data_IF_084144357222
#
_entry.id   IF_084144357222
#
_cell.length_a   1.000
_cell.length_b   1.000
_cell.length_c   1.000
_cell.angle_alpha   90.00
_cell.angle_beta   90.00
_cell.angle_gamma   90.00
#
_symmetry.space_group_name_H-M   'P 1'
#
loop_
_entity.id
_entity.type
_entity.pdbx_description
1 polymer ?
#
# COMPACT_ATOMS: atom_id res chain seq x y z
N UNK A 1 -44.46 -31.74 13.46
CA UNK A 1 -43.09 -31.26 12.10
C UNK A 1 -43.10 -29.83 12.07
N UNK A 2 -42.44 -28.98 12.72
CA UNK A 2 -42.37 -27.91 12.48
C UNK A 2 -41.12 -27.14 13.22
N UNK A 3 -40.21 -26.74 11.94
CA UNK A 3 -38.78 -26.31 12.10
C UNK A 3 -38.53 -25.29 13.09
N UNK A 4 -37.43 -25.21 13.84
CA UNK A 4 -36.92 -24.10 14.76
C UNK A 4 -36.12 -23.26 13.29
N UNK A 5 -36.42 -22.41 13.11
CA UNK A 5 -35.48 -21.29 12.45
C UNK A 5 -34.75 -20.81 13.77
N UNK A 6 -33.44 -21.28 14.04
CA UNK A 6 -32.60 -20.43 14.64
C UNK A 6 -31.88 -19.34 13.63
N UNK A 7 -32.62 -18.11 13.90
CA UNK A 7 -32.17 -17.37 12.74
C UNK A 7 -30.81 -16.61 14.11
N UNK A 8 -29.88 -17.14 13.97
CA UNK A 8 -28.68 -16.67 13.96
C UNK A 8 -28.33 -14.89 13.11
N UNK A 9 -28.97 -14.08 14.31
CA UNK A 9 -28.55 -12.62 14.03
C UNK A 9 -27.02 -12.37 13.85
N UNK A 10 -26.41 -12.37 12.94
CA UNK A 10 -24.90 -12.16 12.90
C UNK A 10 -25.32 -10.54 12.67
N UNK A 11 -24.42 -9.79 13.82
CA UNK A 11 -24.74 -8.30 14.21
C UNK A 11 -23.44 -7.75 13.37
N UNK A 12 -23.04 -7.10 12.29
CA UNK A 12 -21.80 -7.18 11.74
C UNK A 12 -21.41 -5.49 12.64
N UNK A 13 -20.81 -5.09 13.23
CA UNK A 13 -19.98 -4.24 13.56
C UNK A 13 -19.77 -3.32 12.21
N UNK A 14 -20.16 -2.25 12.27
CA UNK A 14 -20.37 -1.21 10.69
C UNK A 14 -19.04 -0.54 11.47
N UNK A 15 -17.70 -0.71 10.86
CA UNK A 15 -16.55 0.13 11.08
C UNK A 15 -16.39 0.92 9.60
N UNK A 16 -15.58 2.06 10.01
CA UNK A 16 -14.90 2.96 9.36
C UNK A 16 -12.97 2.97 9.00
N UNK A 17 -13.05 3.11 8.14
CA UNK A 17 -11.78 3.33 7.42
C UNK A 17 -11.39 4.70 6.93
N UNK A 18 -10.23 5.05 7.62
CA UNK A 18 -9.48 6.43 7.29
C UNK A 18 -8.15 6.14 6.32
N UNK A 19 -7.95 6.78 5.78
CA UNK A 19 -6.34 6.73 5.31
C UNK A 19 -5.67 7.90 6.10
N UNK A 20 -3.77 7.32 5.71
CA UNK A 20 -2.73 8.36 6.27
C UNK A 20 -1.30 8.14 5.04
N UNK A 21 -1.04 9.19 5.29
CA UNK A 21 0.00 9.90 4.46
C UNK A 21 1.37 9.49 5.17
N UNK A 22 1.81 8.37 5.20
CA UNK A 22 2.91 8.68 6.28
C UNK A 22 4.12 9.15 5.34
N UNK A 23 4.37 9.35 4.36
CA UNK A 23 5.70 10.37 3.72
C UNK A 23 5.30 10.83 2.23
N UNK A 24 5.52 12.17 2.06
CA UNK A 24 4.82 13.22 0.81
C UNK A 24 6.46 13.99 0.32
N UNK A 25 7.31 13.60 -0.38
CA UNK A 25 8.40 14.65 -0.63
C UNK A 25 8.26 14.51 -2.24
N UNK A 26 8.65 15.87 -2.32
CA UNK A 26 8.84 15.68 -4.08
C UNK A 26 9.95 14.86 -4.87
N UNK A 27 9.39 14.39 -5.60
CA UNK A 27 10.96 13.05 -6.10
C UNK A 27 10.88 11.86 -5.37
N UNK A 28 10.59 12.08 -4.20
CA UNK A 28 10.24 10.69 -3.41
C UNK A 28 9.09 9.94 -4.09
N UNK A 29 9.02 8.82 -3.37
CA UNK A 29 7.80 7.84 -3.17
C UNK A 29 6.90 8.21 -2.17
N UNK A 30 5.46 8.27 -2.29
CA UNK A 30 4.99 8.92 -1.12
C UNK A 30 4.44 7.12 -0.84
N UNK A 31 3.90 7.03 0.73
CA UNK A 31 3.35 5.57 0.78
C UNK A 31 1.60 6.30 1.86
N UNK A 32 0.96 5.64 1.39
CA UNK A 32 -0.60 5.74 1.67
C UNK A 32 -0.97 4.36 2.28
N UNK A 33 -1.30 4.80 3.59
CA UNK A 33 -1.96 3.38 4.04
C UNK A 33 -3.42 3.56 4.51
N UNK A 34 -4.29 2.72 4.81
CA UNK A 34 -5.82 2.07 5.20
C UNK A 34 -5.42 2.27 6.53
N UNK A 35 -5.84 3.00 7.62
CA UNK A 35 -5.92 2.83 8.93
C UNK A 35 -7.47 2.34 9.17
N UNK A 36 -7.49 0.93 9.60
CA UNK A 36 -8.64 0.05 9.97
C UNK A 36 -8.70 -0.26 11.54
N UNK A 37 -9.84 0.02 11.68
CA UNK A 37 -9.71 -0.09 13.29
C UNK A 37 -9.00 -1.64 13.77
N UNK A 38 -8.80 -1.39 15.18
CA UNK A 38 -7.90 -3.05 15.56
C UNK A 38 -9.08 -4.10 15.62
N UNK A 39 -10.00 -3.67 16.22
CA UNK A 39 -10.98 -5.00 16.71
C UNK A 39 -11.29 -6.26 15.40
N UNK A 40 -11.39 -4.94 13.82
CA UNK A 40 -11.63 -5.97 12.71
C UNK A 40 -10.57 -6.09 11.96
N UNK A 41 -9.05 -5.72 12.33
CA UNK A 41 -7.77 -5.81 11.21
C UNK A 41 -8.02 -6.66 10.54
N UNK A 42 -7.60 -7.85 11.39
CA UNK A 42 -7.54 -9.49 10.88
C UNK A 42 -8.22 -10.19 10.02
N UNK A 43 -9.68 -9.04 10.23
CA UNK A 43 -10.80 -10.15 9.10
C UNK A 43 -10.85 -8.99 7.85
N UNK A 44 -10.11 -7.58 7.64
CA UNK A 44 -10.55 -7.23 7.20
C UNK A 44 -9.12 -6.44 5.81
N UNK A 45 -9.07 -6.83 4.70
CA UNK A 45 -8.32 -6.73 4.21
C UNK A 45 -8.36 -5.02 2.34
N UNK A 46 -7.44 -4.91 2.26
CA UNK A 46 -7.81 -3.46 1.03
C UNK A 46 -7.40 -4.51 -0.28
N UNK A 47 -8.57 -3.96 -0.86
CA UNK A 47 -8.62 -4.79 -2.28
C UNK A 47 -8.31 -4.19 -3.23
N UNK A 48 -8.29 -2.65 -3.47
CA UNK A 48 -8.29 -1.64 -4.17
C UNK A 48 -7.57 -0.05 -3.90
N UNK A 49 -7.36 0.57 -4.18
CA UNK A 49 -7.38 2.10 -4.19
C UNK A 49 -8.12 2.82 -5.39
N UNK A 50 -8.27 3.85 -5.28
CA UNK A 50 -9.01 4.50 -6.07
C UNK A 50 -8.88 5.90 -5.85
N UNK A 51 -8.44 6.48 -7.38
CA UNK A 51 -8.01 8.05 -7.47
C UNK A 51 -9.34 8.28 -8.38
N UNK A 52 -9.56 9.31 -7.35
CA UNK A 52 -10.85 10.02 -8.07
C UNK A 52 -10.77 10.64 -8.98
N UNK A 53 -11.54 10.76 -10.34
CA UNK A 53 -13.04 10.41 -10.16
C UNK A 53 -13.31 8.86 -10.46
N UNK A 54 -12.27 8.35 -11.07
CA UNK A 54 -12.79 6.47 -11.44
C UNK A 54 -11.50 5.53 -11.70
N UNK A 55 -10.25 6.07 -11.36
CA UNK A 55 -9.18 5.63 -11.91
C UNK A 55 -9.32 4.36 -10.29
N UNK A 56 -8.81 2.98 -10.66
CA UNK A 56 -8.59 1.51 -9.90
C UNK A 56 -7.40 1.39 -9.82
N UNK A 57 -6.62 1.28 -8.46
CA UNK A 57 -5.32 0.75 -8.57
C UNK A 57 -5.44 -0.61 -7.64
N UNK A 58 -5.09 -1.97 -8.50
CA UNK A 58 -4.68 -3.27 -7.87
C UNK A 58 -3.59 -3.44 -7.94
N UNK A 59 -3.47 -4.80 -6.77
CA UNK A 59 -2.70 -5.38 -6.53
C UNK A 59 -1.29 -5.80 -7.76
N UNK A 60 -0.37 -5.48 -7.86
CA UNK A 60 0.16 -6.10 -8.98
C UNK A 60 2.01 -6.44 -8.22
N UNK A 61 3.14 -7.51 -8.63
CA UNK A 61 3.90 -8.25 -8.78
C UNK A 61 4.43 -7.39 -9.10
N UNK A 62 5.08 -6.12 -10.16
CA UNK A 62 5.95 -5.62 -10.74
C UNK A 62 5.91 -4.49 -11.28
N UNK A 63 4.57 -3.59 -10.55
CA UNK A 63 4.62 -2.22 -10.46
C UNK A 63 4.67 -1.50 -11.34
N UNK A 64 3.00 -1.57 -11.54
CA UNK A 64 2.60 -0.90 -13.44
C UNK A 64 2.97 0.61 -13.42
N UNK A 65 3.89 1.14 -12.71
CA UNK A 65 5.01 2.44 -13.15
C UNK A 65 4.14 3.35 -12.13
N UNK A 66 3.61 4.20 -12.41
CA UNK A 66 3.57 5.57 -10.87
C UNK A 66 3.07 4.85 -9.61
N UNK A 67 2.27 4.25 -9.95
CA UNK A 67 1.10 3.36 -8.47
C UNK A 67 1.80 1.81 -8.41
N UNK A 68 2.18 1.83 -6.96
CA UNK A 68 2.05 0.24 -7.04
C UNK A 68 1.79 -0.41 -5.76
N UNK A 69 0.18 -1.03 -5.67
CA UNK A 69 -0.42 -1.22 -4.17
C UNK A 69 0.56 -2.44 -3.34
N UNK A 70 0.88 -2.81 -2.90
CA UNK A 70 1.66 -3.68 -1.66
C UNK A 70 0.60 -4.91 -1.66
N UNK A 71 1.02 -6.40 -1.34
CA UNK A 71 0.34 -7.28 -0.58
C UNK A 71 -0.69 -6.75 0.40
N UNK A 72 0.37 -6.11 1.68
CA UNK A 72 0.14 -5.74 2.94
C UNK A 72 -0.96 -4.58 2.89
N UNK A 73 -1.43 -3.94 1.53
CA UNK A 73 -2.37 -2.78 1.34
C UNK A 73 -2.24 -1.78 0.80
N UNK A 74 -0.99 -1.13 1.88
CA UNK A 74 -0.22 0.21 1.23
C UNK A 74 0.22 0.85 -0.58
N UNK A 75 -0.36 1.63 -0.62
CA UNK A 75 -0.52 2.39 -2.19
C UNK A 75 1.07 3.05 -2.14
N UNK A 76 1.96 3.02 -2.90
CA UNK A 76 3.08 3.94 -3.38
C UNK A 76 3.00 4.32 -4.71
N UNK A 77 3.34 5.58 -4.26
CA UNK A 77 2.97 6.54 -5.17
C UNK A 77 4.66 7.27 -5.87
N UNK A 78 5.13 6.59 -6.60
CA UNK A 78 6.61 6.88 -6.92
C UNK A 78 6.58 8.32 -7.85
N UNK A 79 8.02 8.70 -8.08
CA UNK A 79 8.33 9.98 -8.51
C UNK A 79 6.81 10.95 -8.46
N UNK A 80 7.24 11.78 -6.86
CA UNK A 80 5.81 12.53 -6.89
C UNK A 80 6.08 13.86 -7.13
N UNK A 81 5.38 14.23 -7.84
CA UNK A 81 5.45 15.85 -8.81
C UNK A 81 4.45 16.46 -8.01
N UNK A 82 4.41 18.21 -8.29
CA UNK A 82 3.22 19.33 -7.96
C UNK A 82 1.53 18.71 -8.20
N UNK A 83 1.75 17.88 -9.46
CA UNK A 83 0.35 17.29 -9.70
C UNK A 83 -0.45 16.26 -9.26
N UNK A 84 0.42 15.72 -8.26
CA UNK A 84 -0.10 14.81 -6.80
C UNK A 84 -0.72 14.85 -6.27
N UNK A 85 -0.90 16.32 -6.20
CA UNK A 85 -1.41 16.87 -5.00
C UNK A 85 -2.90 17.41 -5.50
N UNK A 86 -3.23 17.24 -6.11
CA UNK A 86 -5.03 17.33 -6.88
C UNK A 86 -5.64 16.25 -6.90
N UNK A 87 -5.20 15.18 -7.27
CA UNK A 87 -5.82 14.27 -7.03
C UNK A 87 -6.39 13.59 -5.63
N UNK A 88 -7.35 13.07 -5.25
CA UNK A 88 -8.32 12.49 -3.97
C UNK A 88 -8.14 10.47 -4.28
N UNK A 89 -7.40 10.29 -2.83
CA UNK A 89 -7.19 8.86 -3.02
C UNK A 89 -8.01 8.34 -2.00
N UNK A 90 -8.69 7.53 -2.04
CA UNK A 90 -9.16 6.41 -1.13
C UNK A 90 -9.24 5.04 -1.50
N UNK A 91 -9.26 4.42 -0.03
CA UNK A 91 -8.70 2.99 0.05
C UNK A 91 -10.12 2.27 -0.23
N UNK A 92 -10.08 1.31 -0.82
CA UNK A 92 -11.39 0.24 -1.29
C UNK A 92 -11.02 -0.93 0.02
N UNK A 93 -11.28 -1.35 1.23
CA UNK A 93 -11.10 -2.60 1.75
C UNK A 93 -12.13 -3.47 2.02
N UNK A 94 -12.50 -5.01 1.86
CA UNK A 94 -12.96 -5.81 1.91
C UNK A 94 -13.14 -6.65 3.46
N UNK A 95 -13.91 -7.09 4.02
CA UNK A 95 -14.06 -7.67 5.13
C UNK A 95 -14.56 -9.51 4.75
N UNK A 96 -13.66 -10.30 4.86
CA UNK A 96 -13.49 -11.56 4.72
C UNK A 96 -14.53 -12.61 5.02
N UNK A 97 -15.17 -12.04 5.85
CA UNK A 97 -16.44 -13.44 6.44
C UNK A 97 -17.81 -12.64 6.35
N UNK A 98 -17.98 -11.22 5.91
CA UNK A 98 -19.36 -10.94 5.14
C UNK A 98 -19.48 -10.16 3.67
N UNK A 99 -18.18 -10.49 3.10
CA UNK A 99 -17.65 -9.71 1.94
C UNK A 99 -18.32 -8.43 1.65
N UNK A 100 -18.47 -8.08 2.64
CA UNK A 100 -18.78 -6.31 2.05
C UNK A 100 -17.43 -5.08 2.27
N UNK A 101 -17.94 -4.82 1.43
CA UNK A 101 -16.63 -3.74 0.60
C UNK A 101 -16.96 -2.18 1.37
N UNK A 102 -15.79 -1.34 1.81
CA UNK A 102 -15.96 -0.20 2.90
C UNK A 102 -14.95 0.46 2.13
N UNK A 103 -15.39 1.57 1.48
CA UNK A 103 -14.65 2.59 1.15
C UNK A 103 -14.10 3.78 2.47
N UNK A 104 -12.77 4.33 1.99
CA UNK A 104 -12.49 5.26 3.34
C UNK A 104 -12.69 6.72 3.00
N UNK A 105 -12.40 7.19 3.84
CA UNK A 105 -12.71 8.99 3.88
C UNK A 105 -11.21 9.24 2.86
N UNK A 106 -11.42 10.25 1.78
CA UNK A 106 -10.92 10.94 0.95
C UNK A 106 -9.14 11.69 1.72
N UNK A 107 -8.30 10.97 1.11
CA UNK A 107 -7.27 12.17 1.37
C UNK A 107 -6.32 12.42 0.15
N UNK A 108 -5.92 13.63 0.61
CA UNK A 108 -5.03 14.27 -0.86
C UNK A 108 -3.46 13.98 -0.22
N UNK A 109 -2.53 13.92 -1.22
CA UNK A 109 -0.78 14.03 -0.73
C UNK A 109 -0.65 15.16 -0.63
N UNK A 110 -0.30 15.95 0.42
CA UNK A 110 0.36 16.78 0.79
C UNK A 110 1.82 17.07 0.54
N UNK A 111 2.75 17.53 -0.68
CA UNK A 111 3.87 17.56 -1.25
C UNK A 111 4.79 18.62 -0.01
N UNK A 112 5.91 18.20 0.71
CA UNK A 112 6.19 18.63 1.44
C UNK A 112 8.09 19.07 0.58
N UNK A 113 7.94 20.43 0.47
CA UNK A 113 9.14 21.04 0.16
C UNK A 113 10.60 20.82 0.30
N UNK A 114 10.35 20.60 1.84
CA UNK A 114 11.88 19.94 2.00
C UNK A 114 12.11 18.85 1.35
N UNK A 115 13.25 19.17 0.84
CA UNK A 115 14.00 17.82 0.19
C UNK A 115 14.33 17.36 1.25
N UNK A 116 13.15 16.24 0.87
CA UNK A 116 13.39 14.47 1.85
C UNK A 116 14.54 14.00 0.99
N UNK A 117 15.87 14.41 1.04
CA UNK A 117 16.82 13.98 0.26
C UNK A 117 17.59 13.14 1.55
N UNK A 118 16.51 12.09 1.72
CA UNK A 118 17.34 10.59 2.59
C UNK A 118 18.70 10.03 1.66
N UNK A 119 19.44 10.29 1.95
CA UNK A 119 20.58 9.05 1.52
C UNK A 119 20.66 8.11 1.23
N UNK A 120 21.22 7.29 0.28
CA UNK A 120 20.37 6.06 0.01
C UNK A 120 21.69 4.90 1.15
N UNK A 121 20.83 4.49 1.87
CA UNK A 121 21.42 3.81 2.79
C UNK A 121 20.86 2.25 2.60
N UNK A 122 21.86 1.19 2.23
CA UNK A 122 21.52 -0.13 2.64
C UNK A 122 21.31 -0.38 3.81
N UNK A 123 19.95 -1.09 3.47
CA UNK A 123 19.23 -1.74 4.34
C UNK A 123 19.82 -3.58 4.89
N UNK A 124 19.96 -4.02 3.92
CA UNK A 124 20.03 -5.56 3.72
C UNK A 124 21.36 -5.66 2.33
N UNK A 125 22.21 -6.43 2.93
CA UNK A 125 22.98 -6.97 1.12
C UNK A 125 23.37 -8.17 1.58
N UNK A 126 23.67 -9.09 0.60
CA UNK A 126 24.76 -10.50 0.64
C UNK A 126 25.86 -9.91 0.18
N UNK A 127 26.48 -10.41 1.52
CA UNK A 127 28.06 -10.03 1.48
C UNK A 127 29.32 -11.23 0.47
N UNK A 128 28.73 -12.02 0.95
CA UNK A 128 29.27 -13.62 -0.14
C UNK A 128 28.48 -14.53 -0.40
N UNK A 129 28.56 -14.98 -1.36
CA UNK A 129 28.05 -16.05 -1.80
C UNK A 129 28.65 -17.53 -2.15
N UNK A 130 28.92 -18.69 -2.37
CA UNK A 130 29.45 -19.65 -2.89
C UNK A 130 28.76 -20.44 -4.07
N UNK A 131 29.13 -20.27 -4.99
CA UNK A 131 28.18 -21.05 -6.00
C UNK A 131 29.25 -22.07 -6.53
N UNK A 132 28.94 -23.59 -7.11
CA UNK A 132 29.74 -23.91 -8.07
C UNK A 132 29.99 -23.63 -9.17
N UNK A 133 31.07 -24.48 -9.87
CA UNK A 133 31.70 -23.87 -11.27
C UNK A 133 30.52 -24.00 -11.99
N UNK A 134 30.04 -23.37 -12.81
CA UNK A 134 28.95 -23.02 -14.00
C UNK A 134 27.74 -22.95 -13.57
N UNK A 135 27.59 -22.52 -12.50
CA UNK A 135 25.94 -22.05 -11.51
C UNK A 135 26.05 -20.54 -11.40
N UNK A 136 25.20 -20.35 -11.56
CA UNK A 136 24.82 -18.81 -11.74
C UNK A 136 24.64 -18.32 -9.93
N UNK A 137 24.88 -17.28 -9.33
CA UNK A 137 24.68 -16.41 -8.35
C UNK A 137 23.97 -15.25 -8.18
N UNK A 138 22.96 -15.17 -7.00
CA UNK A 138 22.20 -13.92 -6.96
C UNK A 138 23.14 -13.29 -5.69
N UNK A 139 23.04 -11.68 -5.98
CA UNK A 139 23.54 -10.96 -4.69
C UNK A 139 22.18 -10.30 -4.73
N UNK A 140 21.61 -10.63 -3.49
CA UNK A 140 20.55 -9.28 -3.08
C UNK A 140 21.41 -8.20 -2.75
N UNK A 141 20.52 -6.99 -2.98
CA UNK A 141 20.68 -5.82 -1.74
C UNK A 141 19.30 -4.72 -2.19
N UNK A 142 19.05 -4.20 -0.97
CA UNK A 142 17.78 -3.52 -0.23
C UNK A 142 18.60 -2.25 0.02
N UNK A 143 18.61 -1.24 -0.62
CA UNK A 143 18.95 0.25 -0.58
C UNK A 143 17.31 1.28 -0.19
N UNK A 144 17.27 1.87 0.83
CA UNK A 144 16.88 2.80 1.43
C UNK A 144 17.02 4.22 1.03
N UNK A 145 16.64 5.15 -0.05
CA UNK A 145 16.43 6.65 -0.36
C UNK A 145 15.68 7.34 -0.64
N UNK A 146 15.89 8.36 -0.91
CA UNK A 146 15.00 9.44 -1.74
C UNK A 146 15.77 10.43 -2.00
N UNK A 147 16.06 10.91 -3.69
CA UNK A 147 15.19 10.37 -4.56
C UNK A 147 15.61 8.70 -4.83
N UNK A 148 14.54 7.86 -5.38
CA UNK A 148 15.15 6.42 -5.82
C UNK A 148 16.42 6.17 -6.09
N UNK A 149 17.19 5.19 -5.75
CA UNK A 149 18.35 4.59 -5.65
C UNK A 149 18.42 4.26 -7.44
N UNK A 150 19.60 4.84 -7.84
CA UNK A 150 20.17 3.98 -8.76
C UNK A 150 21.35 2.60 -8.59
N UNK A 151 20.50 1.39 -9.11
CA UNK A 151 21.42 0.64 -8.77
C UNK A 151 22.21 0.58 -10.65
N UNK A 152 23.66 0.06 -10.04
CA UNK A 152 24.54 -0.16 -11.36
C UNK A 152 25.92 -0.83 -10.83
#
# INVERSE_FOLDING_TARGET
>A
MQQLFLFFSVVGQAYKVDVEVLSASRGCTAILRCVVPTFVKELVRVVSWVQEPAFYIYPSLQGDGKFHLLPTGELLIHNLEYSDEYPTYRCRTMHRLTRQVVVSSATKVRISDQRGIVAPSIVEHTAHVSVAQDEGAVLLCIAQGCPATEYR
#
